data_IF_116709007269
#
_entry.id   IF_116709007269
#
_cell.length_a   1.000
_cell.length_b   1.000
_cell.length_c   1.000
_cell.angle_alpha   90.00
_cell.angle_beta   90.00
_cell.angle_gamma   90.00
#
_symmetry.space_group_name_H-M   'P 1'
#
loop_
_entity.id
_entity.type
_entity.pdbx_description
1 polymer ?
#
# COMPACT_ATOMS: atom_id res chain seq x y z
N UNK A 1 -10.11 11.73 -25.80
CA UNK A 1 -8.87 11.42 -25.07
C UNK A 1 -9.56 9.99 -24.86
N UNK A 2 -8.61 8.86 -25.23
CA UNK A 2 -9.43 7.37 -24.94
C UNK A 2 -8.70 6.81 -24.16
N UNK A 3 -9.29 6.82 -22.97
CA UNK A 3 -8.92 6.13 -21.98
C UNK A 3 -8.26 4.24 -22.22
N UNK A 4 -7.37 4.05 -22.14
CA UNK A 4 -6.97 2.33 -22.16
C UNK A 4 -6.97 1.67 -20.73
N UNK A 5 -7.93 0.63 -21.13
CA UNK A 5 -8.75 -0.28 -19.80
C UNK A 5 -7.31 -0.66 -19.72
N UNK A 6 -6.91 -0.75 -18.46
CA UNK A 6 -6.19 -1.80 -17.25
C UNK A 6 -6.63 -3.27 -18.15
N UNK A 7 -5.40 -4.11 -18.18
CA UNK A 7 -5.75 -5.25 -18.09
C UNK A 7 -5.55 -5.84 -16.62
N UNK A 8 -5.78 -7.13 -16.39
CA UNK A 8 -5.42 -7.83 -15.29
C UNK A 8 -3.95 -8.00 -14.52
N UNK A 9 -3.11 -7.91 -15.44
CA UNK A 9 -1.92 -7.87 -15.45
C UNK A 9 -1.17 -6.53 -14.84
N UNK A 10 -1.67 -5.67 -15.22
CA UNK A 10 -1.48 -4.16 -14.79
C UNK A 10 -1.77 -3.82 -13.41
N UNK A 11 -3.60 -4.28 -12.92
CA UNK A 11 -3.54 -4.52 -11.83
C UNK A 11 -2.59 -5.39 -10.57
N UNK A 12 -2.40 -6.80 -11.29
CA UNK A 12 -1.26 -7.47 -10.26
C UNK A 12 -0.05 -6.18 -9.96
N UNK A 13 0.29 -5.96 -10.81
CA UNK A 13 1.86 -5.18 -10.94
C UNK A 13 1.70 -3.86 -9.84
N UNK A 14 0.40 -3.49 -10.27
CA UNK A 14 0.14 -2.09 -8.95
C UNK A 14 -0.18 -2.49 -7.45
N UNK A 15 -0.69 -3.92 -7.36
CA UNK A 15 -0.89 -4.18 -6.32
C UNK A 15 0.93 -4.66 -5.63
N UNK A 16 1.45 -5.56 -6.50
CA UNK A 16 2.69 -5.73 -5.92
C UNK A 16 3.52 -4.36 -5.60
N UNK A 17 3.61 -3.68 -6.41
CA UNK A 17 4.47 -1.66 -5.60
C UNK A 17 3.63 -1.37 -4.67
N UNK A 18 2.26 -1.57 -4.74
CA UNK A 18 1.72 -1.12 -3.41
C UNK A 18 2.49 -2.26 -2.29
N UNK A 19 2.39 -3.29 -2.00
CA UNK A 19 3.23 -4.31 -1.52
C UNK A 19 4.57 -3.58 -0.95
N UNK A 20 5.16 -3.18 -2.09
CA UNK A 20 6.62 -2.40 -1.53
C UNK A 20 6.26 -0.91 -0.58
N UNK A 21 5.36 -0.04 -0.69
CA UNK A 21 5.08 0.68 -0.18
C UNK A 21 4.81 0.24 1.14
N UNK A 22 4.45 -0.62 1.99
CA UNK A 22 3.69 -1.24 2.60
C UNK A 22 4.96 -1.47 3.67
N UNK A 23 5.64 -2.36 2.83
CA UNK A 23 7.17 -2.57 3.24
C UNK A 23 8.06 -1.82 3.96
N UNK A 24 7.65 -0.61 3.46
CA UNK A 24 8.72 0.73 3.91
C UNK A 24 7.78 1.50 4.83
N UNK A 25 6.46 1.07 5.02
CA UNK A 25 5.60 1.66 5.86
C UNK A 25 6.11 0.78 7.22
N UNK A 26 6.08 -0.18 7.10
CA UNK A 26 6.70 -0.53 7.98
C UNK A 26 7.80 -0.73 8.91
N UNK A 27 8.61 -0.67 7.94
CA UNK A 27 10.22 0.05 7.88
C UNK A 27 10.26 1.37 9.04
N UNK A 28 9.67 2.34 8.14
CA UNK A 28 9.38 3.48 9.38
C UNK A 28 8.80 3.37 10.69
N UNK A 29 7.69 2.40 10.60
CA UNK A 29 7.54 2.60 11.71
C UNK A 29 8.22 1.43 12.92
N UNK A 30 9.44 0.75 12.47
CA UNK A 30 10.50 -0.23 13.22
C UNK A 30 10.97 1.11 13.74
N UNK A 31 11.81 1.76 12.57
CA UNK A 31 12.53 3.14 12.96
C UNK A 31 12.00 4.15 13.73
N UNK A 32 10.62 4.44 14.03
CA UNK A 32 10.41 5.07 14.62
C UNK A 32 9.99 5.31 16.12
N UNK A 33 9.78 3.86 16.40
CA UNK A 33 9.59 2.70 17.67
C UNK A 33 11.18 2.47 18.45
N UNK A 34 12.00 2.08 17.32
CA UNK A 34 13.50 2.06 18.11
C UNK A 34 14.09 3.76 18.33
N UNK A 35 13.35 4.87 17.90
CA UNK A 35 14.12 5.56 18.31
C UNK A 35 13.31 6.30 19.96
N UNK A 36 11.78 6.39 19.59
CA UNK A 36 11.21 5.92 20.85
C UNK A 36 11.41 5.64 21.67
N UNK A 37 12.08 4.54 21.52
CA UNK A 37 12.32 3.45 23.21
C UNK A 37 13.80 4.25 23.27
N UNK A 38 15.03 4.70 22.41
CA UNK A 38 15.95 5.08 22.66
C UNK A 38 15.97 6.65 23.64
N UNK A 39 14.86 6.95 23.88
CA UNK A 39 14.20 8.38 23.97
C UNK A 39 15.52 9.27 22.94
N UNK A 40 15.11 8.70 21.52
CA UNK A 40 16.26 9.62 20.64
C UNK A 40 15.29 9.85 19.77
N UNK A 41 15.75 10.66 18.55
CA UNK A 41 15.49 11.02 17.00
C UNK A 41 15.71 10.67 16.02
N UNK A 42 14.51 10.32 14.87
CA UNK A 42 14.61 9.67 13.82
C UNK A 42 15.88 10.29 13.05
N UNK A 43 17.13 9.95 12.72
CA UNK A 43 18.04 10.26 11.83
C UNK A 43 17.86 9.75 10.54
N UNK A 44 17.38 9.26 9.75
CA UNK A 44 17.58 8.09 8.68
C UNK A 44 17.47 8.93 7.52
N UNK A 45 17.37 10.21 7.58
CA UNK A 45 16.86 11.30 5.97
C UNK A 45 15.51 11.68 5.68
N UNK A 46 14.75 11.11 7.03
CA UNK A 46 13.34 11.69 7.02
C UNK A 46 13.20 13.29 6.88
N UNK A 47 12.77 13.80 6.52
CA UNK A 47 12.49 15.31 6.73
C UNK A 47 11.73 15.81 7.95
N UNK A 48 11.18 14.59 8.65
CA UNK A 48 10.58 14.50 10.23
C UNK A 48 11.31 14.02 10.86
N UNK A 49 12.25 14.60 12.10
CA UNK A 49 12.66 13.91 13.18
C UNK A 49 11.82 13.58 14.58
N UNK A 50 10.83 13.97 14.52
CA UNK A 50 9.91 13.47 15.10
C UNK A 50 9.46 12.19 15.21
N UNK A 51 9.95 11.29 16.25
CA UNK A 51 9.09 9.73 15.92
C UNK A 51 8.17 9.32 16.38
N UNK A 52 7.36 9.90 17.01
CA UNK A 52 5.85 10.14 17.20
C UNK A 52 5.53 10.30 16.15
N UNK A 53 5.49 11.62 14.72
CA UNK A 53 4.50 12.03 13.96
C UNK A 53 5.41 10.86 12.70
N UNK A 54 6.65 10.40 12.85
CA UNK A 54 6.83 9.14 11.88
C UNK A 54 6.18 8.04 11.68
N UNK A 55 5.98 7.93 13.11
CA UNK A 55 5.28 6.55 13.50
C UNK A 55 3.51 6.57 12.97
N UNK A 56 3.47 7.77 13.43
CA UNK A 56 1.80 7.84 12.75
C UNK A 56 1.94 8.12 11.09
N UNK A 57 2.49 8.69 10.52
CA UNK A 57 2.75 8.26 8.91
C UNK A 57 2.83 6.96 8.39
N UNK A 58 4.01 6.45 9.15
CA UNK A 58 3.83 4.74 8.62
C UNK A 58 2.67 4.23 8.93
N UNK A 59 1.83 4.57 10.05
CA UNK A 59 0.20 3.62 9.80
C UNK A 59 -0.29 3.89 8.64
N UNK A 60 -0.45 5.46 8.78
CA UNK A 60 -1.77 6.24 7.73
C UNK A 60 -1.21 5.51 6.39
N UNK A 61 -0.18 5.49 6.05
CA UNK A 61 0.45 4.99 4.91
C UNK A 61 -0.41 3.29 4.54
N UNK A 62 0.34 2.50 5.57
CA UNK A 62 -0.25 1.35 6.09
C UNK A 62 -1.97 1.27 5.73
N UNK A 63 -2.74 2.22 6.18
CA UNK A 63 -3.86 1.82 5.93
C UNK A 63 -4.41 2.27 4.94
N UNK A 64 -4.11 3.22 4.02
CA UNK A 64 -4.31 3.67 2.55
C UNK A 64 -3.47 2.41 1.40
N UNK A 65 -2.70 2.10 1.90
CA UNK A 65 -2.35 1.38 1.23
C UNK A 65 -3.20 -0.33 1.07
N UNK A 66 -3.08 -0.80 2.08
CA UNK A 66 -4.48 -1.75 2.50
C UNK A 66 -5.99 -1.51 2.05
N UNK A 67 -6.46 -0.13 2.12
CA UNK A 67 -7.63 0.08 1.66
C UNK A 67 -7.45 -0.14 -0.10
N UNK A 68 -6.79 -0.24 -0.70
CA UNK A 68 -6.12 0.32 -2.13
C UNK A 68 -6.07 -1.34 -2.72
N UNK A 69 -5.51 -1.91 -1.95
CA UNK A 69 -5.68 -3.23 -2.37
C UNK A 69 -6.35 -4.11 -2.19
N UNK A 70 -7.13 -4.06 -1.28
CA UNK A 70 -8.71 -4.34 -0.92
C UNK A 70 -9.58 -4.16 -2.44
N UNK A 71 -9.50 -2.94 -2.78
CA UNK A 71 -10.04 -2.35 -3.71
C UNK A 71 -9.70 -3.14 -5.21
N UNK A 72 -8.71 -3.29 -5.04
CA UNK A 72 -7.85 -3.96 -6.28
C UNK A 72 -8.42 -5.47 -6.21
N UNK A 73 -8.30 -6.02 -5.42
CA UNK A 73 -8.49 -7.62 -4.93
C UNK A 73 -9.91 -7.50 -5.59
N UNK A 74 -10.96 -7.00 -5.07
CA UNK A 74 -12.55 -7.06 -4.88
C UNK A 74 -12.59 -6.64 -6.58
N UNK A 75 -12.03 -5.53 -6.97
CA UNK A 75 -11.83 -5.16 -8.92
C UNK A 75 -11.47 -6.70 -9.40
N UNK A 76 -10.93 -7.16 -9.11
CA UNK A 76 -10.15 -8.24 -10.08
C UNK A 76 -10.96 -9.63 -9.67
N UNK A 77 -11.70 -10.05 -9.15
CA UNK A 77 -12.37 -10.82 -8.04
C UNK A 77 -13.65 -10.28 -9.14
N UNK A 78 -14.48 -9.54 -9.09
CA UNK A 78 -15.51 -8.73 -10.06
C UNK A 78 -15.82 -9.12 -11.85
N UNK A 79 -14.40 -8.67 -11.58
CA UNK A 79 -14.57 -8.84 -13.40
C UNK A 79 -14.39 -10.35 -13.61
N UNK A 80 -13.53 -11.29 -12.91
CA UNK A 80 -13.46 -12.62 -13.30
C UNK A 80 -14.84 -13.54 -13.22
N UNK A 81 -15.93 -12.99 -12.51
CA UNK A 81 -16.93 -13.49 -12.12
C UNK A 81 -17.88 -13.14 -13.31
N UNK A 82 -17.69 -11.89 -14.11
CA UNK A 82 -18.38 -11.64 -15.58
C UNK A 82 -18.13 -12.45 -16.64
N UNK A 83 -17.22 -12.77 -16.84
CA UNK A 83 -16.21 -13.35 -17.88
C UNK A 83 -16.89 -14.83 -18.14
N UNK A 84 -16.65 -15.13 -16.44
CA UNK A 84 -17.76 -16.57 -16.35
C UNK A 84 -18.83 -16.87 -16.80
N UNK A 85 -19.41 -15.43 -16.57
CA UNK A 85 -21.01 -16.05 -17.30
C UNK A 85 -21.54 -15.64 -18.65
N UNK A 86 -20.14 -14.93 -19.23
CA UNK A 86 -20.65 -14.93 -20.35
C UNK A 86 -20.27 -16.34 -21.06
N UNK A 87 -19.08 -17.06 -20.76
CA UNK A 87 -18.72 -18.44 -21.39
C UNK A 87 -20.01 -19.34 -21.37
N UNK A 88 -21.05 -19.79 -20.66
CA UNK A 88 -21.92 -20.38 -19.83
C UNK A 88 -23.14 -19.89 -21.16
N UNK A 89 -22.93 -18.57 -20.97
CA UNK A 89 -24.32 -18.25 -22.56
C UNK A 89 -24.02 -18.08 -23.80
#
# INVERSE_FOLDING_TARGET
MKTKNLDKSDWIAISAFLLTILLLALWSIDVSVSALLANGFVSNGFFLNDPTQVYHIGLYIIILVQFANFLIILHITSITKDDSKKDES
#
